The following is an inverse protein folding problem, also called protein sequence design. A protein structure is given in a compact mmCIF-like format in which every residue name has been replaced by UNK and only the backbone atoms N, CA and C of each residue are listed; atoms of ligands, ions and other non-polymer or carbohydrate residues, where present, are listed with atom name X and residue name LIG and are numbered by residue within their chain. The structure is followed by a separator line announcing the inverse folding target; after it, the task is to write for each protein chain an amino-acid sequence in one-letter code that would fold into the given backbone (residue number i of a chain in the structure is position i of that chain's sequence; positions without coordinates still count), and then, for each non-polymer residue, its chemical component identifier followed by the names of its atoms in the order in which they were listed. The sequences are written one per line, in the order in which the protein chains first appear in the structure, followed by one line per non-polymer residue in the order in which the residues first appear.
data_IF_025730444308
#
_entry.id   IF_025730444308
#
_cell.length_a   1.000
_cell.length_b   1.000
_cell.length_c   1.000
_cell.angle_alpha   90.00
_cell.angle_beta   90.00
_cell.angle_gamma   90.00
#
_symmetry.space_group_name_H-M   'P 1'
#
loop_
_entity.id
_entity.type
_entity.pdbx_description
1 polymer ?
#
# COMPACT_ATOMS: atom_id res chain seq x y z
N UNK A 1 12.24 35.35 -10.06
CA UNK A 1 12.53 34.34 -10.83
C UNK A 1 12.24 33.40 -10.92
N UNK A 2 11.63 32.53 -9.93
CA UNK A 2 10.80 31.12 -10.30
C UNK A 2 9.85 30.91 -11.82
N UNK A 3 9.19 32.52 -11.96
CA UNK A 3 8.03 32.61 -12.39
C UNK A 3 8.90 32.34 -13.93
N UNK A 4 9.90 33.29 -13.68
CA UNK A 4 11.04 33.31 -15.27
C UNK A 4 11.07 31.96 -15.86
N UNK A 5 11.67 31.29 -14.50
CA UNK A 5 11.96 29.90 -15.23
C UNK A 5 11.11 28.82 -16.12
N UNK A 6 9.75 28.75 -15.11
CA UNK A 6 8.18 27.85 -15.45
C UNK A 6 8.08 28.70 -16.66
N UNK A 7 8.24 30.24 -17.31
CA UNK A 7 7.82 30.71 -18.30
C UNK A 7 8.91 30.31 -19.57
N UNK A 8 10.01 30.48 -19.42
CA UNK A 8 11.28 29.66 -20.36
C UNK A 8 10.94 28.10 -20.27
N UNK A 9 10.86 27.19 -19.76
CA UNK A 9 10.17 26.17 -19.80
C UNK A 9 11.48 24.95 -18.71
N UNK A 10 12.17 25.67 -18.40
CA UNK A 10 13.08 25.13 -17.68
C UNK A 10 12.70 24.74 -16.08
N UNK A 11 11.37 24.86 -15.59
CA UNK A 11 11.26 23.92 -14.71
C UNK A 11 9.54 23.72 -15.05
N UNK A 12 9.11 22.29 -14.86
CA UNK A 12 7.53 22.47 -14.49
C UNK A 12 7.07 22.67 -13.26
N UNK A 13 5.94 23.55 -13.31
CA UNK A 13 5.14 23.90 -11.86
C UNK A 13 4.40 22.09 -11.61
N UNK A 14 4.45 21.48 -10.55
CA UNK A 14 3.59 20.79 -10.39
C UNK A 14 2.22 21.02 -9.33
N UNK A 15 2.94 21.82 -8.16
CA UNK A 15 1.96 22.69 -7.36
C UNK A 15 2.42 23.63 -6.91
N UNK A 16 2.23 24.65 -5.85
CA UNK A 16 2.61 25.91 -5.22
C UNK A 16 3.68 25.06 -4.29
N UNK A 17 4.66 25.49 -4.34
CA UNK A 17 6.11 25.05 -3.75
C UNK A 17 6.69 23.77 -4.46
N UNK A 18 5.97 22.83 -5.52
CA UNK A 18 6.77 22.04 -5.83
C UNK A 18 7.04 21.86 -7.36
N UNK A 19 7.97 22.12 -7.89
CA UNK A 19 8.72 21.92 -9.29
C UNK A 19 9.64 20.68 -9.48
N UNK A 20 9.83 20.11 -10.73
CA UNK A 20 10.07 19.58 -11.51
C UNK A 20 11.44 20.47 -12.56
N UNK A 21 12.46 20.22 -12.20
CA UNK A 21 13.27 20.50 -13.50
C UNK A 21 13.45 19.98 -14.54
N UNK A 22 14.10 20.74 -15.70
CA UNK A 22 13.68 20.17 -17.20
C UNK A 22 14.90 20.23 -17.48
N UNK A 23 15.55 19.28 -18.45
CA UNK A 23 17.23 18.76 -18.80
C UNK A 23 17.27 20.43 -20.02
N UNK A 24 18.37 20.89 -19.90
CA UNK A 24 18.28 21.05 -21.11
C UNK A 24 18.45 20.49 -22.97
N UNK A 25 17.94 21.40 -23.45
CA UNK A 25 17.66 20.47 -24.51
C UNK A 25 16.05 19.54 -24.83
N UNK A 26 14.94 19.48 -23.07
CA UNK A 26 14.00 18.98 -23.12
C UNK A 26 12.97 19.65 -23.15
N UNK A 27 11.76 19.28 -23.50
CA UNK A 27 10.35 20.33 -23.88
C UNK A 27 9.93 20.00 -22.43
N UNK A 28 9.47 20.89 -21.76
CA UNK A 28 8.61 21.03 -20.60
C UNK A 28 7.22 20.94 -20.59
N UNK A 29 7.01 20.57 -21.83
CA UNK A 29 5.52 20.01 -22.16
C UNK A 29 4.91 18.03 -21.88
N UNK A 30 6.61 18.12 -22.69
CA UNK A 30 6.43 16.44 -22.82
C UNK A 30 7.77 15.60 -21.91
N UNK A 31 8.46 16.52 -21.18
CA UNK A 31 9.69 15.62 -20.44
C UNK A 31 8.67 15.20 -19.40
N UNK A 32 9.03 13.65 -18.81
CA UNK A 32 8.62 12.48 -18.07
C UNK A 32 8.75 13.14 -16.70
N UNK A 33 7.92 13.45 -15.96
CA UNK A 33 8.66 13.81 -14.56
C UNK A 33 8.11 12.63 -13.78
N UNK A 34 8.96 11.36 -12.81
CA UNK A 34 8.72 10.27 -12.31
C UNK A 34 8.07 10.93 -11.25
N UNK A 35 6.65 10.03 -11.48
CA UNK A 35 5.43 9.80 -10.16
C UNK A 35 6.42 9.35 -8.56
N UNK A 36 7.00 8.91 -9.21
CA UNK A 36 7.31 8.58 -7.34
C UNK A 36 8.39 9.13 -6.78
N UNK A 37 8.94 10.45 -7.33
CA UNK A 37 10.04 11.41 -7.28
C UNK A 37 9.34 12.12 -6.62
N UNK A 38 7.44 12.32 -7.11
CA UNK A 38 6.80 13.21 -6.92
C UNK A 38 5.86 12.95 -5.72
N UNK A 39 5.58 11.54 -5.50
CA UNK A 39 4.96 11.37 -4.53
C UNK A 39 6.00 11.64 -2.69
N UNK A 40 7.42 11.55 -2.89
CA UNK A 40 8.19 11.48 -2.16
C UNK A 40 8.52 12.91 -1.72
N UNK A 41 7.92 13.92 -2.39
CA UNK A 41 8.08 15.33 -1.98
C UNK A 41 7.24 16.03 -1.94
N UNK A 42 5.68 15.38 -1.81
CA UNK A 42 4.37 16.34 -1.19
C UNK A 42 4.67 16.33 -0.13
N UNK A 43 4.93 15.57 0.92
CA UNK A 43 5.07 16.11 2.12
C UNK A 43 6.46 16.06 2.63
N UNK A 44 6.76 16.31 3.61
CA UNK A 44 8.05 16.69 4.02
C UNK A 44 8.85 14.79 5.08
N UNK A 45 7.09 14.32 5.31
CA UNK A 45 7.82 13.17 5.93
C UNK A 45 6.76 11.89 5.28
N UNK A 46 6.25 12.19 3.61
CA UNK A 46 5.65 11.54 2.40
C UNK A 46 6.63 10.05 2.70
N UNK A 47 5.85 9.19 3.07
CA UNK A 47 6.16 7.42 2.76
C UNK A 47 5.49 7.16 1.36
N UNK A 48 5.48 6.08 0.34
CA UNK A 48 5.30 5.76 -0.44
C UNK A 48 4.33 4.70 0.20
N UNK A 49 3.36 4.02 -0.23
CA UNK A 49 2.33 3.16 1.04
C UNK A 49 0.91 2.38 -0.33
N UNK A 50 0.93 1.54 0.47
CA UNK A 50 -0.21 0.73 -0.31
C UNK A 50 -0.01 0.31 -1.74
N UNK A 51 -0.72 0.53 -2.59
CA UNK A 51 -0.45 -0.34 -4.27
C UNK A 51 0.97 0.65 -4.38
N UNK A 52 0.79 1.81 -4.18
CA UNK A 52 2.14 2.61 -4.86
C UNK A 52 3.34 1.96 -4.05
N UNK A 53 3.25 1.71 -3.13
CA UNK A 53 4.39 0.67 -2.73
C UNK A 53 4.75 -0.59 -3.19
N UNK A 54 3.53 -1.26 -3.88
CA UNK A 54 3.38 -2.66 -4.50
C UNK A 54 4.25 -1.98 -6.11
N UNK A 55 4.00 -1.43 -6.36
CA UNK A 55 4.56 -0.67 -7.86
C UNK A 55 6.02 -0.72 -7.63
N UNK A 56 6.11 0.13 -6.71
CA UNK A 56 7.80 0.79 -6.14
C UNK A 56 8.88 -0.46 -5.82
N UNK A 57 8.17 -1.97 -5.40
CA UNK A 57 8.60 -3.58 -5.33
C UNK A 57 9.14 -4.63 -6.35
N UNK A 58 7.88 -3.54 -7.49
CA UNK A 58 7.46 -4.51 -9.05
C UNK A 58 6.85 -5.47 -8.63
N UNK A 59 5.81 -5.48 -7.48
CA UNK A 59 5.37 -6.73 -7.16
C UNK A 59 3.01 -6.28 -7.34
N UNK A 60 2.97 -4.69 -7.36
CA UNK A 60 2.12 -4.71 -8.14
C UNK A 60 1.48 -5.52 -9.65
N UNK A 61 0.15 -6.25 -9.65
CA UNK A 61 -0.56 -6.72 -10.62
C UNK A 61 -0.34 -5.78 -12.15
N UNK A 62 -1.01 -4.51 -11.49
CA UNK A 62 -1.64 -4.06 -12.33
C UNK A 62 -0.91 -2.62 -12.74
N UNK A 63 -0.39 -1.57 -13.32
CA UNK A 63 0.31 -0.47 -12.79
C UNK A 63 -0.94 0.70 -12.85
N UNK A 64 -0.88 1.36 -11.70
CA UNK A 64 -2.03 2.56 -11.85
C UNK A 64 -1.22 4.15 -12.01
N UNK A 65 -2.45 5.24 -12.67
CA UNK A 65 -2.36 6.61 -12.54
C UNK A 65 -2.38 7.39 -11.02
N UNK A 66 -2.75 6.24 -9.96
CA UNK A 66 -2.94 6.70 -8.42
C UNK A 66 -1.69 6.52 -7.89
N UNK A 67 -1.26 7.34 -7.62
CA UNK A 67 -0.10 7.28 -5.95
C UNK A 67 -0.81 7.57 -4.82
N UNK A 68 -0.59 6.80 -3.80
CA UNK A 68 -0.64 7.15 -2.38
C UNK A 68 0.35 7.26 -1.51
N UNK A 69 0.26 7.96 -0.85
CA UNK A 69 1.44 8.09 0.27
C UNK A 69 0.65 8.19 2.02
N UNK A 70 1.83 8.00 2.95
CA UNK A 70 1.12 8.07 4.25
C UNK A 70 2.13 9.48 4.63
N UNK A 71 1.62 10.39 5.25
CA UNK A 71 1.91 11.75 6.17
C UNK A 71 1.35 11.70 7.22
N UNK A 72 1.83 12.40 8.12
CA UNK A 72 1.73 13.20 9.32
C UNK A 72 0.51 14.13 9.33
N UNK A 73 0.90 14.68 8.38
CA UNK A 73 -0.01 15.90 7.48
C UNK A 73 -0.48 16.01 5.99
N UNK A 74 -0.97 14.95 5.23
CA UNK A 74 -1.18 14.73 4.15
C UNK A 74 -2.15 15.89 3.44
N UNK A 75 -1.79 15.98 2.57
CA UNK A 75 -2.35 17.40 1.72
C UNK A 75 -3.65 16.78 1.10
N UNK A 76 -4.48 17.68 0.68
CA UNK A 76 -5.27 17.48 -0.23
C UNK A 76 -5.20 16.74 -1.73
N UNK A 77 -5.96 15.68 -2.14
CA UNK A 77 -5.01 15.31 -3.31
C UNK A 77 -4.98 16.25 -4.52
N UNK A 78 -4.04 15.80 -5.34
CA UNK A 78 -3.98 16.66 -6.42
C UNK A 78 -3.81 15.65 -8.03
N UNK A 79 -3.88 16.61 -9.02
CA UNK A 79 -3.85 15.65 -10.29
C UNK A 79 -3.05 16.56 -10.86
N UNK A 80 -1.75 15.91 -11.58
CA UNK A 80 -0.50 16.14 -12.28
C UNK A 80 -0.72 15.94 -13.47
N UNK A 81 -0.52 16.13 -14.49
CA UNK A 81 -0.54 15.12 -15.65
C UNK A 81 -2.08 14.48 -16.04
N UNK A 82 -1.36 12.62 -16.40
CA UNK A 82 -2.30 11.81 -15.75
C UNK A 82 -2.26 10.89 -14.62
N UNK A 83 -1.45 11.23 -13.39
CA UNK A 83 -1.37 10.90 -12.61
C UNK A 83 -1.99 11.60 -11.33
N UNK A 84 -2.93 11.17 -10.35
CA UNK A 84 -3.90 11.12 -9.63
C UNK A 84 -2.53 11.26 -7.95
N UNK A 85 -2.49 12.02 -7.04
CA UNK A 85 -1.56 11.98 -5.84
C UNK A 85 -2.53 12.03 -4.97
N UNK A 86 -2.47 10.72 -3.61
CA UNK A 86 -3.78 10.95 -2.60
C UNK A 86 -2.71 10.88 -1.50
N UNK A 87 -2.80 12.11 -0.51
CA UNK A 87 -2.14 11.99 1.17
C UNK A 87 -3.25 10.87 1.68
N UNK A 88 -2.07 10.16 2.84
CA UNK A 88 -3.14 9.38 3.90
C UNK A 88 -2.80 9.56 4.74
N UNK A 89 -3.70 9.79 6.27
CA UNK A 89 -2.97 10.34 7.75
C UNK A 89 -2.22 8.79 7.85
N UNK A 90 -1.19 9.08 8.70
CA UNK A 90 -1.04 8.08 9.26
C UNK A 90 -1.78 7.20 10.16
N UNK A 91 -1.46 5.62 10.70
CA UNK A 91 -2.40 5.02 11.14
C UNK A 91 -2.55 5.10 13.11
N UNK A 92 -3.95 6.04 13.37
CA UNK A 92 -3.46 6.70 14.86
C UNK A 92 -3.06 5.86 15.83
N UNK A 93 -2.85 4.29 15.79
CA UNK A 93 -2.23 3.28 16.30
C UNK A 93 -0.67 3.45 16.47
N UNK A 94 -0.27 3.72 15.19
CA UNK A 94 1.28 3.67 15.35
C UNK A 94 1.89 5.24 16.12
N UNK A 95 1.11 5.74 15.57
CA UNK A 95 1.10 7.29 16.19
C UNK A 95 1.08 7.75 17.30
N UNK A 96 0.05 6.95 18.57
CA UNK A 96 0.04 6.17 19.66
C UNK A 96 1.21 5.63 20.27
N UNK A 97 1.85 4.79 19.41
CA UNK A 97 2.79 3.98 19.89
C UNK A 97 4.26 4.55 19.41
N UNK A 98 4.24 5.46 19.12
CA UNK A 98 5.89 5.65 18.26
C UNK A 98 6.56 5.08 17.43
N UNK A 99 5.27 4.08 16.56
CA UNK A 99 5.88 3.46 15.82
C UNK A 99 5.33 3.57 14.33
N UNK A 100 5.25 5.36 13.85
CA UNK A 100 5.17 5.33 12.83
C UNK A 100 6.17 5.13 11.36
N UNK A 101 7.87 4.46 11.70
CA UNK A 101 8.68 4.75 11.08
C UNK A 101 8.77 2.84 10.92
N UNK A 102 8.04 2.19 11.41
CA UNK A 102 7.98 0.59 11.63
C UNK A 102 8.00 0.18 10.14
N UNK A 103 9.02 -0.71 9.79
CA UNK A 103 9.30 -1.28 8.34
C UNK A 103 9.08 0.02 7.34
N UNK A 104 9.80 0.94 7.66
CA UNK A 104 10.00 1.93 6.56
C UNK A 104 11.06 2.16 5.95
N UNK A 105 11.45 2.07 4.61
CA UNK A 105 12.69 1.63 4.44
C UNK A 105 13.17 3.16 3.55
N UNK A 106 14.48 3.12 3.53
CA UNK A 106 15.03 4.54 2.24
C UNK A 106 15.38 3.76 1.30
N UNK A 107 14.73 4.29 0.23
CA UNK A 107 15.34 3.54 -1.12
C UNK A 107 16.00 4.99 -2.42
N UNK A 108 17.25 4.55 -2.84
CA UNK A 108 17.42 6.08 -4.22
C UNK A 108 16.59 5.59 -5.05
N UNK A 109 16.18 6.81 -5.73
CA UNK A 109 15.34 6.48 -7.10
C UNK A 109 16.11 8.11 -7.76
N UNK A 110 16.99 8.04 -8.99
CA UNK A 110 17.26 8.74 -9.52
C UNK A 110 18.24 9.90 -8.79
N UNK A 111 19.41 9.29 -7.66
CA UNK A 111 19.82 9.84 -7.12
C UNK A 111 18.98 10.66 -5.45
N UNK A 112 17.91 10.29 -5.52
CA UNK A 112 17.39 11.04 -4.71
C UNK A 112 16.88 10.08 -3.47
N UNK A 113 17.08 10.15 -2.04
CA UNK A 113 16.14 9.32 -1.15
C UNK A 113 14.69 9.53 -1.13
N UNK A 114 14.17 8.45 -1.33
CA UNK A 114 13.05 8.54 -0.93
C UNK A 114 12.34 7.54 0.31
N UNK A 115 11.19 7.62 1.01
CA UNK A 115 10.53 6.60 1.81
C UNK A 115 9.48 5.55 1.23
N UNK A 116 9.32 4.61 1.27
CA UNK A 116 8.64 3.54 1.32
C UNK A 116 8.47 2.50 1.70
N UNK A 117 7.17 1.94 2.86
CA UNK A 117 7.19 1.17 3.59
C UNK A 117 7.30 -0.53 3.08
N UNK A 118 8.13 -0.77 3.71
CA UNK A 118 8.72 -2.14 3.23
C UNK A 118 7.43 -3.24 3.20
N UNK A 119 7.79 -4.85 2.33
CA UNK A 119 7.06 -5.68 1.39
C UNK A 119 5.53 -6.01 3.03
N UNK A 120 6.24 -6.49 4.00
CA UNK A 120 5.46 -6.84 5.42
C UNK A 120 4.65 -5.94 5.80
N UNK A 121 5.38 -4.88 5.89
CA UNK A 121 4.00 -3.43 6.16
C UNK A 121 2.98 -3.27 5.27
N UNK A 122 3.48 -3.06 3.63
CA UNK A 122 2.48 -2.86 2.61
C UNK A 122 1.63 -4.10 2.82
N UNK A 123 2.28 -5.42 2.73
CA UNK A 123 1.15 -6.73 3.07
C UNK A 123 0.02 -6.75 3.87
N UNK A 124 0.16 -6.07 5.22
CA UNK A 124 -0.51 -5.67 5.96
C UNK A 124 -1.67 -4.16 5.62
N UNK A 125 -0.97 -3.35 5.28
CA UNK A 125 -1.51 -1.81 4.80
C UNK A 125 -2.73 -2.70 4.01
N UNK A 126 -2.03 -3.11 3.00
CA UNK A 126 -3.32 -3.18 1.64
C UNK A 126 -4.37 -3.91 2.27
N UNK A 127 -4.48 -5.57 2.55
CA UNK A 127 -5.42 -5.79 3.46
C UNK A 127 -6.50 -4.99 4.71
N UNK A 128 -5.31 -4.00 5.31
CA UNK A 128 -6.10 -2.98 6.31
C UNK A 128 -7.00 -2.30 5.19
N UNK A 129 -6.58 -1.15 4.37
CA UNK A 129 -6.95 -0.55 3.63
C UNK A 129 -7.57 -0.80 1.89
N UNK A 130 -7.75 -1.82 1.88
CA UNK A 130 -8.16 -2.57 0.33
C UNK A 130 -8.78 -1.49 -0.52
N UNK A 131 -9.23 -0.40 -0.16
CA UNK A 131 -9.86 0.81 -0.42
C UNK A 131 -8.84 1.38 -1.32
N UNK A 132 -8.04 1.73 -0.94
CA UNK A 132 -6.73 2.31 -1.16
C UNK A 132 -5.50 1.75 -2.58
N UNK A 133 -5.78 0.33 -2.84
CA UNK A 133 -5.09 -0.55 -3.42
C UNK A 133 -5.48 -1.21 -4.75
N UNK A 134 -7.18 -1.00 -5.01
CA UNK A 134 -7.95 -1.72 -6.22
C UNK A 134 -8.80 -2.74 -5.90
N UNK A 135 -9.37 -3.31 -6.77
CA UNK A 135 -10.25 -4.71 -6.45
C UNK A 135 -9.29 -5.81 -5.44
N UNK A 136 -10.25 -6.46 -5.46
CA UNK A 136 -10.10 -7.67 -4.73
C UNK A 136 -8.92 -8.78 -5.23
N UNK A 137 -8.92 -8.60 -6.73
CA UNK A 137 -7.99 -9.47 -7.96
C UNK A 137 -6.75 -8.91 -7.93
N UNK A 138 -7.04 -7.62 -7.84
CA UNK A 138 -5.21 -6.46 -7.74
C UNK A 138 -4.59 -6.76 -6.78
N UNK A 139 -5.41 -7.01 -4.80
CA UNK A 139 -4.28 -7.36 -4.26
C UNK A 139 -4.35 -8.85 -4.11
N UNK A 140 -4.55 -9.76 -4.26
CA UNK A 140 -4.73 -11.11 -4.58
C UNK A 140 -3.33 -11.13 -5.22
N UNK A 141 -3.59 -11.26 -6.71
CA UNK A 141 -2.47 -11.28 -7.72
C UNK A 141 -1.16 -10.83 -7.32
N UNK A 142 -1.36 -9.21 -6.96
CA UNK A 142 -0.16 -8.57 -6.50
C UNK A 142 0.74 -9.28 -5.00
N UNK A 143 -0.21 -9.87 -4.29
CA UNK A 143 0.13 -10.20 -2.99
C UNK A 143 0.86 -11.78 -3.32
N UNK A 144 0.08 -12.32 -4.38
CA UNK A 144 0.72 -13.74 -4.71
C UNK A 144 2.29 -13.72 -5.53
N UNK A 145 2.26 -12.63 -5.79
CA UNK A 145 4.03 -12.23 -6.52
C UNK A 145 4.98 -12.21 -5.49
N UNK A 146 4.82 -11.77 -4.23
CA UNK A 146 5.91 -12.01 -3.36
C UNK A 146 5.97 -13.53 -3.14
N UNK A 147 7.32 -14.06 -2.88
CA UNK A 147 7.85 -15.26 -2.72
C UNK A 147 7.72 -15.29 -1.53
N UNK A 148 7.89 -14.63 -0.23
CA UNK A 148 8.78 -14.80 0.85
C UNK A 148 8.14 -13.22 1.70
N UNK A 149 7.93 -13.62 3.16
CA UNK A 149 7.68 -12.46 4.06
C UNK A 149 8.07 -13.17 5.11
N UNK A 150 8.93 -11.73 6.09
CA UNK A 150 9.25 -12.09 7.05
C UNK A 150 8.38 -12.31 8.25
N UNK A 151 7.68 -13.34 9.13
CA UNK A 151 6.10 -13.31 9.99
C UNK A 151 6.71 -12.79 10.71
N UNK A 152 7.64 -12.74 11.52
CA UNK A 152 7.25 -11.88 12.82
C UNK A 152 7.59 -10.50 12.32
N UNK A 153 7.70 -10.43 11.55
CA UNK A 153 7.62 -8.91 11.32
C UNK A 153 6.16 -8.73 10.57
N UNK A 154 5.65 -9.11 10.28
CA UNK A 154 3.82 -9.28 9.50
C UNK A 154 3.07 -8.95 11.03
N UNK A 155 3.53 -10.58 12.14
CA UNK A 155 2.88 -10.30 13.51
C UNK A 155 2.95 -9.44 14.20
N UNK A 156 4.08 -8.71 14.06
CA UNK A 156 4.42 -7.33 15.15
C UNK A 156 3.73 -6.28 14.51
N UNK A 157 3.26 -6.56 12.97
CA UNK A 157 2.99 -5.17 12.60
C UNK A 157 1.16 -5.13 12.74
N UNK A 158 0.61 -6.25 12.95
CA UNK A 158 -0.67 -6.42 12.74
C UNK A 158 -1.32 -6.37 13.99
N UNK A 159 0.12 -6.17 15.58
CA UNK A 159 -0.29 -6.16 16.88
C UNK A 159 0.12 -4.43 16.61
N UNK A 160 0.87 -3.63 16.17
CA UNK A 160 1.00 -2.82 16.21
C UNK A 160 -0.32 -2.17 15.81
N UNK A 161 -1.24 -2.23 14.64
CA UNK A 161 -2.27 -1.99 14.27
C UNK A 161 -3.30 -2.03 15.37
N UNK A 162 -3.64 -2.92 16.41
CA UNK A 162 -4.26 -3.74 16.65
C UNK A 162 -6.06 -3.44 16.47
N UNK A 163 -6.15 -4.06 14.73
CA UNK A 163 -7.06 -4.33 14.42
C UNK A 163 -7.79 -5.50 13.98
N UNK A 164 -8.41 -6.11 14.77
CA UNK A 164 -8.61 -7.68 14.54
C UNK A 164 -9.60 -8.11 13.17
N UNK A 165 -9.81 -7.02 12.42
CA UNK A 165 -10.25 -7.54 10.86
C UNK A 165 -9.19 -7.92 10.31
N UNK A 166 -8.20 -6.90 10.28
CA UNK A 166 -6.87 -6.65 9.72
C UNK A 166 -6.54 -8.50 9.74
N UNK A 167 -6.16 -8.59 11.16
CA UNK A 167 -5.43 -9.75 11.93
C UNK A 167 -5.92 -11.05 11.09
N UNK A 168 -7.67 -10.62 10.77
CA UNK A 168 -8.27 -12.27 10.44
C UNK A 168 -7.81 -12.08 8.83
N UNK A 169 -8.05 -10.52 8.15
CA UNK A 169 -7.68 -10.79 6.23
C UNK A 169 -5.90 -11.13 6.27
N UNK A 170 -4.97 -10.90 7.21
CA UNK A 170 -3.78 -11.36 6.87
C UNK A 170 -3.64 -12.92 7.68
N UNK A 171 -4.43 -13.62 7.97
CA UNK A 171 -4.40 -14.88 8.38
C UNK A 171 -4.88 -15.46 7.50
N UNK A 172 -6.11 -14.93 6.98
CA UNK A 172 -6.78 -15.44 5.84
C UNK A 172 -5.90 -15.74 4.34
N UNK A 173 -5.06 -14.73 4.06
CA UNK A 173 -4.22 -14.59 2.69
C UNK A 173 -3.45 -15.96 3.28
N UNK A 174 -2.77 -15.85 4.48
CA UNK A 174 -1.42 -16.89 4.81
C UNK A 174 -2.06 -18.14 4.72
N UNK A 175 -3.61 -18.91 5.19
CA UNK A 175 -3.87 -19.72 5.52
C UNK A 175 -4.02 -20.02 4.07
N UNK A 176 -4.54 -19.18 2.90
CA UNK A 176 -4.68 -19.94 1.55
C UNK A 176 -3.22 -20.12 0.65
N UNK A 177 -2.22 -19.31 0.81
CA UNK A 177 -0.62 -19.77 0.60
C UNK A 177 0.21 -20.49 1.43
N UNK A 178 -0.33 -21.54 2.24
CA UNK A 178 0.49 -21.82 3.77
C UNK A 178 1.72 -22.64 2.87
N UNK A 179 1.21 -23.13 2.24
CA UNK A 179 2.35 -24.06 1.77
C UNK A 179 3.49 -23.21 0.54
N UNK A 180 2.95 -22.32 -0.44
CA UNK A 180 3.43 -21.17 -1.05
C UNK A 180 4.31 -20.29 -0.08
N UNK A 181 4.20 -19.88 0.95
CA UNK A 181 4.91 -18.85 2.04
C UNK A 181 5.75 -19.50 2.99
N UNK A 182 5.81 -20.95 3.14
CA UNK A 182 5.72 -22.02 4.07
C UNK A 182 5.60 -21.12 5.61
N UNK A 183 4.19 -21.25 5.67
CA UNK A 183 3.73 -20.88 6.84
C UNK A 183 3.12 -21.79 7.84
N UNK A 184 3.64 -21.85 9.07
CA UNK A 184 3.84 -23.07 9.94
C UNK A 184 2.07 -22.79 10.49
N UNK A 185 1.12 -23.79 11.23
CA UNK A 185 0.17 -23.60 11.95
C UNK A 185 0.31 -23.17 13.12
N UNK A 186 0.97 -22.70 14.13
CA UNK A 186 1.55 -22.40 15.04
C UNK A 186 1.67 -20.97 15.02
N UNK A 187 1.66 -20.24 13.25
CA UNK A 187 1.81 -18.88 13.48
C UNK A 187 0.46 -18.38 13.04
N UNK A 188 -0.41 -19.42 12.45
CA UNK A 188 -1.80 -19.02 11.93
C UNK A 188 -2.55 -19.45 13.16
N UNK A 189 -2.44 -19.61 14.00
CA UNK A 189 -2.84 -20.05 15.90
C UNK A 189 -2.83 -18.77 16.45
N UNK A 190 -1.61 -18.43 16.77
CA UNK A 190 -1.18 -16.93 17.17
C UNK A 190 -2.04 -15.41 16.43
N UNK A 191 -2.26 -15.80 15.24
CA UNK A 191 -2.84 -14.65 14.30
C UNK A 191 -4.59 -15.00 14.39
N UNK A 192 -5.22 -16.54 14.68
CA UNK A 192 -6.48 -16.71 15.24
C UNK A 192 -6.54 -16.46 16.33
N UNK A 193 -6.15 -16.01 17.38
CA UNK A 193 -6.28 -15.61 18.96
C UNK A 193 -6.35 -13.70 18.59
N UNK A 194 -5.95 -13.07 17.74
CA UNK A 194 -6.31 -11.80 17.43
C UNK A 194 -7.30 -11.42 16.73
N UNK A 195 -7.96 -12.61 15.92
CA UNK A 195 -9.41 -11.86 14.96
C UNK A 195 -10.75 -12.06 15.98
N UNK A 196 -11.62 -11.04 15.32
CA UNK A 196 -12.55 -10.15 15.97
C UNK A 196 -13.54 -11.81 16.82
N UNK A 197 -14.53 -11.24 17.47
CA UNK A 197 -15.11 -12.53 18.13
C UNK A 197 -16.40 -12.77 17.54
N UNK A 198 -16.67 -11.74 16.96
CA UNK A 198 -18.21 -11.81 15.81
C UNK A 198 -17.90 -12.05 14.43
N UNK A 199 -18.63 -12.31 13.06
CA UNK A 199 -18.25 -12.29 12.37
C UNK A 199 -18.12 -10.93 12.11
N UNK A 200 -17.16 -10.59 10.78
CA UNK A 200 -16.66 -9.16 9.91
C UNK A 200 -16.36 -9.59 8.68
N UNK A 201 -16.69 -8.65 7.87
CA UNK A 201 -16.72 -8.80 6.38
C UNK A 201 -15.32 -8.12 5.62
N UNK A 202 -14.79 -9.28 4.59
CA UNK A 202 -13.62 -8.43 4.03
C UNK A 202 -14.10 -7.58 3.30
N UNK A 203 -15.32 -7.66 2.90
CA UNK A 203 -15.56 -6.26 1.73
C UNK A 203 -17.04 -6.01 2.54
N UNK A 204 -17.42 -5.02 2.55
CA UNK A 204 -18.96 -4.96 3.74
C UNK A 204 -20.05 -4.28 2.25
N UNK A 205 -19.66 -3.82 1.11
CA UNK A 205 -19.94 -3.49 0.03
C UNK A 205 -21.21 -4.79 -0.23
N UNK A 206 -20.64 -6.29 -0.25
CA UNK A 206 -21.06 -7.43 -0.66
C UNK A 206 -21.40 -8.11 0.32
N UNK A 207 -21.90 -7.79 0.72
CA UNK A 207 -22.31 -8.96 2.55
C UNK A 207 -23.25 -10.06 2.45
N UNK A 208 -24.47 -9.89 1.14
CA UNK A 208 -25.09 -11.01 0.67
C UNK A 208 -24.78 -12.10 -0.01
N UNK A 209 -23.20 -12.24 -0.93
CA UNK A 209 -22.48 -13.21 -1.71
C UNK A 209 -21.48 -13.93 -0.48
N UNK A 210 -21.09 -14.05 0.01
CA UNK A 210 -20.02 -14.30 1.28
C UNK A 210 -20.22 -15.58 1.18
N UNK A 211 -18.99 -16.24 1.54
CA UNK A 211 -19.05 -17.24 2.15
C UNK A 211 -18.66 -16.96 3.83
N UNK A 212 -18.95 -17.87 4.60
CA UNK A 212 -18.49 -17.69 6.12
C UNK A 212 -16.98 -18.54 6.38
N UNK A 213 -16.18 -17.74 6.76
CA UNK A 213 -14.41 -18.45 7.10
C UNK A 213 -14.54 -18.63 8.51
N UNK A 214 -14.91 -20.07 9.36
CA UNK A 214 -15.23 -19.76 10.77
C UNK A 214 -13.85 -19.40 11.50
N UNK A 215 -13.17 -20.09 10.81
CA UNK A 215 -11.30 -19.98 11.18
C UNK A 215 -10.97 -18.62 11.54
N UNK A 216 -11.42 -17.95 10.70
CA UNK A 216 -10.67 -16.60 10.67
C UNK A 216 -12.55 -15.26 11.13
N UNK A 217 -13.82 -15.27 11.31
CA UNK A 217 -14.77 -14.94 11.45
C UNK A 217 -14.62 -13.91 10.86
N UNK A 218 -14.71 -14.55 9.21
CA UNK A 218 -14.85 -13.74 8.29
C UNK A 218 -15.36 -13.99 7.19
N UNK A 219 -16.84 -12.82 6.84
CA UNK A 219 -17.50 -13.07 5.29
C UNK A 219 -16.39 -13.13 4.30
N UNK A 220 -16.22 -13.81 3.25
CA UNK A 220 -15.21 -13.76 2.31
C UNK A 220 -16.28 -13.46 0.92
N UNK A 221 -16.17 -12.42 0.22
CA UNK A 221 -16.77 -12.69 -1.47
C UNK A 221 -16.40 -13.94 -2.34
N UNK A 222 -16.77 -15.05 -2.45
CA UNK A 222 -17.23 -15.99 -2.97
C UNK A 222 -15.86 -15.44 -4.57
N UNK A 223 -15.95 -14.35 -4.98
CA UNK A 223 -14.62 -14.33 -6.05
C UNK A 223 -13.36 -14.59 -5.27
N UNK A 224 -13.26 -14.05 -3.86
CA UNK A 224 -11.57 -13.87 -3.53
C UNK A 224 -11.71 -15.02 -3.18
N UNK A 225 -12.43 -15.90 -2.66
CA UNK A 225 -12.33 -17.04 -2.36
C UNK A 225 -12.15 -18.27 -3.32
N UNK A 226 -12.41 -18.03 -4.50
CA UNK A 226 -12.37 -18.61 -5.77
C UNK A 226 -10.56 -18.48 -6.64
N UNK A 227 -10.35 -17.23 -5.94
CA UNK A 227 -9.06 -16.75 -6.58
C UNK A 227 -7.45 -17.74 -6.02
N UNK A 228 -8.14 -18.10 -4.90
CA UNK A 228 -6.76 -19.31 -4.11
C UNK A 228 -7.17 -20.62 -4.63
N UNK A 229 -8.21 -20.68 -5.50
CA UNK A 229 -8.28 -21.92 -6.20
C UNK A 229 -7.72 -22.32 -7.47
N UNK A 230 -7.67 -21.20 -7.70
CA UNK A 230 -7.19 -21.64 -9.37
C UNK A 230 -5.56 -21.91 -9.29
N UNK A 231 -4.85 -22.29 -8.39
CA UNK A 231 -3.70 -22.86 -8.69
C UNK A 231 -3.25 -24.03 -7.85
N UNK A 232 -4.19 -24.95 -8.49
CA UNK A 232 -4.37 -26.95 -8.43
C UNK A 232 -3.78 -27.17 -9.39
#
# INVERSE_FOLDING_TARGET
LLTYHVKAGNVIRVRRGLYASVPPGASAETYPVDPFLLVARMAKDAVLSHHTALEFHGKAYSVFERFTYLSSKPMSPITFRAHYFKGVSLPKALVKQKAVSFDVIKADRSGMAISVTGLERTFVDVLNRPDLTGSWEEIWRSLESIEYFDLDKVATYVDLLGNATTAAKVGFFLEQHKEALMVDETYLKTLRERRPHQPHYLERSRRKEGRFVAAWNLVVPKEVYGLSLIHI
#
